data_IF_315744277412
#
_entry.id   IF_315744277412
#
_cell.length_a   1.000
_cell.length_b   1.000
_cell.length_c   1.000
_cell.angle_alpha   90.00
_cell.angle_beta   90.00
_cell.angle_gamma   90.00
#
_symmetry.space_group_name_H-M   'P 1'
#
loop_
_entity.id
_entity.type
_entity.pdbx_description
1 polymer ?
#
# COMPACT_ATOMS: atom_id res chain seq x y z
N UNK A 1 -54.43 -44.39 -14.30
CA UNK A 1 -53.48 -44.88 -14.10
C UNK A 1 -52.79 -44.80 -14.70
N UNK A 2 -51.93 -43.61 -15.01
CA UNK A 2 -50.09 -43.17 -15.25
C UNK A 2 -49.78 -41.67 -15.26
N UNK A 3 -49.05 -41.49 -13.77
CA UNK A 3 -48.93 -40.41 -13.71
C UNK A 3 -47.66 -39.89 -14.32
N UNK A 4 -47.95 -38.08 -14.21
CA UNK A 4 -46.93 -37.41 -15.50
C UNK A 4 -45.20 -37.54 -14.14
N UNK A 5 -44.54 -37.00 -15.05
CA UNK A 5 -43.27 -37.44 -14.72
C UNK A 5 -42.80 -36.25 -15.04
N UNK A 6 -42.13 -35.82 -13.49
CA UNK A 6 -41.85 -33.92 -12.98
C UNK A 6 -39.82 -34.29 -13.30
N UNK A 7 -39.73 -33.44 -14.72
CA UNK A 7 -37.84 -33.25 -14.92
C UNK A 7 -37.47 -32.21 -13.42
N UNK A 8 -36.67 -32.84 -12.60
CA UNK A 8 -36.29 -32.22 -11.38
C UNK A 8 -34.97 -32.11 -12.27
N UNK A 9 -34.72 -30.40 -12.29
CA UNK A 9 -33.65 -29.74 -12.86
C UNK A 9 -32.84 -30.17 -11.80
N UNK A 10 -31.80 -30.89 -12.02
CA UNK A 10 -30.38 -31.13 -10.65
C UNK A 10 -29.47 -29.78 -11.19
N UNK A 11 -29.64 -29.09 -10.34
CA UNK A 11 -28.66 -27.43 -10.32
C UNK A 11 -27.39 -28.50 -9.61
N UNK A 12 -26.05 -28.53 -10.61
CA UNK A 12 -25.42 -28.90 -9.85
C UNK A 12 -24.14 -27.28 -9.26
N UNK A 13 -24.43 -26.68 -8.15
CA UNK A 13 -23.91 -26.15 -7.43
C UNK A 13 -22.69 -27.02 -6.39
N UNK A 14 -22.01 -27.56 -7.54
CA UNK A 14 -20.45 -28.04 -6.82
C UNK A 14 -19.62 -26.15 -6.90
N UNK A 15 -19.74 -25.33 -6.18
CA UNK A 15 -19.29 -24.48 -5.47
C UNK A 15 -17.95 -25.16 -5.02
N UNK A 16 -17.09 -25.47 -6.27
CA UNK A 16 -15.66 -25.68 -5.27
C UNK A 16 -15.21 -24.46 -4.79
N UNK A 17 -15.30 -24.30 -3.32
CA UNK A 17 -14.84 -23.22 -2.29
C UNK A 17 -13.61 -23.33 -2.72
N UNK A 18 -13.13 -22.69 -3.17
CA UNK A 18 -11.44 -22.57 -3.42
C UNK A 18 -10.62 -21.98 -1.94
N UNK A 19 -10.16 -23.10 -1.67
CA UNK A 19 -9.06 -22.19 -0.59
C UNK A 19 -8.53 -21.31 -0.52
N UNK A 20 -9.55 -20.26 0.06
CA UNK A 20 -9.23 -19.01 0.12
C UNK A 20 -8.26 -18.96 1.61
N UNK A 21 -6.89 -19.11 1.30
CA UNK A 21 -5.60 -18.93 1.93
C UNK A 21 -5.97 -17.57 2.72
N UNK A 22 -5.98 -18.08 3.96
CA UNK A 22 -6.13 -16.78 5.01
C UNK A 22 -5.70 -15.32 4.23
N UNK A 23 -6.80 -14.98 3.69
CA UNK A 23 -6.30 -13.63 3.47
C UNK A 23 -5.95 -12.35 4.16
N UNK A 24 -5.92 -12.51 5.63
CA UNK A 24 -4.96 -12.05 6.50
C UNK A 24 -4.18 -12.92 7.27
N UNK A 25 -2.71 -13.17 6.93
CA UNK A 25 -1.98 -13.47 7.70
C UNK A 25 -1.67 -12.70 8.85
N UNK A 26 -2.41 -12.55 9.99
CA UNK A 26 -1.56 -11.35 11.09
C UNK A 26 -0.70 -12.44 11.62
N UNK A 27 0.45 -11.37 11.83
CA UNK A 27 1.76 -12.10 12.52
C UNK A 27 0.79 -10.93 14.02
N UNK A 28 0.94 -11.39 15.21
CA UNK A 28 0.85 -10.51 16.38
C UNK A 28 1.51 -9.60 16.37
N UNK A 29 0.77 -8.61 16.47
CA UNK A 29 1.91 -7.19 17.34
C UNK A 29 2.45 -7.50 18.77
N UNK A 30 4.09 -7.18 18.44
CA UNK A 30 4.72 -7.38 19.92
C UNK A 30 3.69 -6.44 20.56
N UNK A 31 3.96 -7.42 21.44
CA UNK A 31 2.91 -6.74 22.96
C UNK A 31 3.64 -5.76 24.01
N UNK A 32 3.33 -4.81 24.47
CA UNK A 32 3.77 -4.32 25.27
C UNK A 32 5.06 -3.25 24.79
N UNK A 33 5.18 -3.00 23.50
CA UNK A 33 6.13 -1.99 23.30
C UNK A 33 5.38 -0.50 23.30
N UNK A 34 6.06 0.87 23.79
CA UNK A 34 5.22 2.13 23.55
C UNK A 34 4.70 2.23 21.99
N UNK A 35 3.61 2.98 22.35
CA UNK A 35 3.21 3.67 20.94
C UNK A 35 4.13 4.12 20.05
N UNK A 36 3.96 4.41 18.38
CA UNK A 36 4.75 4.62 18.10
C UNK A 36 6.09 4.24 17.53
N UNK A 37 6.25 2.89 18.00
CA UNK A 37 7.40 2.03 17.78
C UNK A 37 7.31 1.69 16.43
N UNK A 38 8.28 1.64 15.84
CA UNK A 38 8.04 1.17 14.63
C UNK A 38 8.47 -0.42 14.44
N UNK A 39 7.41 -1.20 14.00
CA UNK A 39 8.04 -2.52 14.15
C UNK A 39 7.17 -3.40 12.65
N UNK A 40 8.04 -3.84 11.50
CA UNK A 40 7.31 -4.22 10.50
C UNK A 40 6.50 -5.79 10.91
N UNK A 41 6.00 -6.03 10.82
CA UNK A 41 4.88 -7.24 10.70
C UNK A 41 4.61 -8.38 9.40
N UNK A 42 4.49 -7.69 8.53
CA UNK A 42 4.17 -8.01 7.17
C UNK A 42 4.96 -9.30 7.01
N UNK A 43 5.41 -10.28 5.88
CA UNK A 43 6.42 -11.40 5.28
C UNK A 43 7.31 -10.40 5.14
N UNK A 44 8.61 -11.19 5.51
CA UNK A 44 9.34 -10.69 4.82
C UNK A 44 9.71 -11.18 3.44
N UNK A 45 9.88 -9.85 2.41
CA UNK A 45 9.95 -10.29 0.86
C UNK A 45 11.84 -9.75 0.84
N UNK A 46 11.95 -10.01 -0.24
CA UNK A 46 13.43 -9.88 -0.29
C UNK A 46 13.94 -8.63 -1.55
N UNK A 47 13.25 -8.35 -1.53
CA UNK A 47 12.89 -7.33 -2.82
C UNK A 47 13.82 -5.89 -2.41
N UNK A 48 14.64 -5.49 -3.33
CA UNK A 48 15.07 -3.68 -2.83
C UNK A 48 14.34 -2.88 -2.52
N UNK A 49 14.50 -1.97 -1.81
CA UNK A 49 13.62 -0.70 -1.09
C UNK A 49 13.94 0.00 -2.15
N UNK A 50 12.94 0.99 -2.87
CA UNK A 50 12.94 1.75 -3.66
C UNK A 50 12.09 3.04 -3.61
N UNK A 51 12.35 4.16 -3.66
CA UNK A 51 11.59 5.51 -3.93
C UNK A 51 11.77 5.94 -5.29
N UNK A 52 10.59 6.03 -5.69
CA UNK A 52 10.31 6.39 -7.43
C UNK A 52 9.89 7.99 -6.90
N UNK A 53 10.18 9.32 -7.45
CA UNK A 53 9.43 10.70 -7.60
C UNK A 53 8.84 10.49 -9.51
N UNK A 54 7.35 10.84 -9.13
CA UNK A 54 7.49 11.75 -10.27
C UNK A 54 7.24 13.03 -9.89
N UNK A 55 7.43 14.18 -10.36
CA UNK A 55 7.31 15.53 -9.84
C UNK A 55 6.71 16.17 -11.07
N UNK A 56 5.58 17.26 -11.47
CA UNK A 56 4.77 17.54 -12.13
C UNK A 56 3.95 19.15 -11.86
N UNK A 57 3.44 19.87 -13.06
CA UNK A 57 2.79 20.96 -13.03
C UNK A 57 2.31 20.93 -14.30
N UNK A 58 1.49 22.47 -14.80
CA UNK A 58 0.79 22.19 -16.06
C UNK A 58 2.21 22.55 -17.27
N UNK A 59 3.30 22.30 -16.76
CA UNK A 59 4.08 22.50 -18.46
C UNK A 59 5.47 22.21 -18.47
N UNK A 60 5.29 20.70 -16.74
CA UNK A 60 7.05 20.01 -16.92
C UNK A 60 6.15 18.70 -16.78
N UNK A 61 6.92 17.65 -16.75
CA UNK A 61 6.65 16.50 -16.08
C UNK A 61 7.82 15.68 -16.32
N UNK A 62 8.45 15.21 -14.68
CA UNK A 62 9.67 14.07 -14.98
C UNK A 62 9.34 13.04 -14.20
N UNK A 63 9.84 12.33 -14.17
CA UNK A 63 9.71 10.77 -13.46
C UNK A 63 11.41 10.60 -13.37
N UNK A 64 11.93 9.74 -11.88
CA UNK A 64 13.17 9.40 -11.38
C UNK A 64 13.16 8.26 -10.26
N UNK A 65 14.30 7.53 -10.43
CA UNK A 65 14.32 6.68 -9.00
C UNK A 65 15.40 7.76 -8.10
N UNK A 66 14.74 7.84 -6.80
CA UNK A 66 15.86 8.47 -5.62
C UNK A 66 17.00 7.59 -5.51
N UNK A 67 18.30 8.09 -5.47
CA UNK A 67 19.46 7.34 -5.00
C UNK A 67 19.32 7.90 -3.68
N UNK A 68 19.24 9.33 -3.39
CA UNK A 68 19.79 9.76 -1.82
C UNK A 68 18.24 10.68 -1.60
N UNK A 69 18.20 10.62 -0.34
CA UNK A 69 16.68 10.74 0.61
C UNK A 69 17.10 12.56 0.69
N UNK A 70 18.28 13.11 0.40
CA UNK A 70 18.37 14.53 0.33
C UNK A 70 17.54 14.84 -1.16
N UNK A 71 17.67 14.45 -1.83
CA UNK A 71 16.99 14.47 -3.06
C UNK A 71 15.50 14.95 -2.93
N UNK A 72 14.64 14.46 -1.62
CA UNK A 72 13.26 14.25 -1.90
C UNK A 72 13.23 15.49 -1.10
N UNK A 73 14.20 16.13 -0.31
CA UNK A 73 14.12 17.69 0.31
C UNK A 73 14.07 18.46 -0.80
N UNK A 74 15.00 18.53 -1.76
CA UNK A 74 14.94 19.84 -3.28
C UNK A 74 13.50 19.69 -3.75
N UNK A 75 13.05 18.81 -3.68
CA UNK A 75 11.62 18.32 -4.41
C UNK A 75 10.81 18.98 -3.64
N UNK A 76 10.50 19.11 -2.03
CA UNK A 76 9.68 19.58 -1.30
C UNK A 76 9.40 21.07 -1.38
N UNK A 77 10.74 21.70 -1.51
CA UNK A 77 10.85 22.79 -1.90
C UNK A 77 10.37 23.75 -3.08
N UNK A 78 9.90 23.20 -3.92
CA UNK A 78 9.55 23.48 -5.41
C UNK A 78 7.98 23.79 -5.03
N UNK A 79 7.17 24.71 -6.31
CA UNK A 79 5.85 24.50 -5.99
C UNK A 79 4.98 23.93 -7.05
N UNK A 80 5.55 22.64 -7.44
CA UNK A 80 5.38 21.39 -8.37
C UNK A 80 4.47 20.50 -7.06
N UNK A 81 3.84 19.76 -7.86
CA UNK A 81 3.24 18.43 -6.96
C UNK A 81 4.42 17.12 -7.42
N UNK A 82 4.95 16.98 -6.21
CA UNK A 82 5.76 15.57 -5.96
C UNK A 82 4.79 14.46 -5.41
N UNK A 83 5.21 13.27 -6.28
CA UNK A 83 4.16 11.78 -6.03
C UNK A 83 5.14 11.16 -5.80
N UNK A 84 5.65 10.76 -4.83
CA UNK A 84 6.85 9.79 -3.88
C UNK A 84 6.18 8.21 -3.56
N UNK A 85 6.06 7.35 -4.02
CA UNK A 85 6.14 5.94 -4.31
C UNK A 85 7.01 5.26 -3.55
N UNK A 86 7.07 4.29 -2.00
CA UNK A 86 8.29 3.74 -1.66
C UNK A 86 8.01 2.17 -1.47
N UNK A 87 8.44 1.57 -2.20
CA UNK A 87 8.35 0.29 -2.28
C UNK A 87 9.40 -0.28 -0.81
N UNK A 88 8.52 -1.67 0.03
CA UNK A 88 9.62 -2.15 0.91
C UNK A 88 9.67 -1.01 2.17
N UNK A 89 8.25 -0.88 2.53
CA UNK A 89 8.33 -0.39 4.37
C UNK A 89 8.67 -1.47 5.47
N UNK A 90 9.82 -2.36 5.15
CA UNK A 90 10.29 -3.48 5.87
C UNK A 90 11.57 -2.32 6.61
N UNK A 91 12.23 -1.79 5.51
CA UNK A 91 13.09 -0.40 5.88
C UNK A 91 12.83 0.48 7.03
N UNK A 92 13.00 -0.20 8.35
CA UNK A 92 12.62 0.89 9.38
C UNK A 92 13.25 1.86 9.64
N UNK A 93 14.70 1.83 9.05
CA UNK A 93 15.45 3.51 9.23
C UNK A 93 15.31 4.28 8.22
N UNK A 94 14.35 3.74 7.31
CA UNK A 94 14.43 4.54 5.85
C UNK A 94 12.73 5.09 6.27
N UNK A 95 12.05 4.30 7.19
CA UNK A 95 10.61 5.13 7.27
C UNK A 95 10.73 5.70 8.28
N UNK A 96 11.84 5.81 9.45
CA UNK A 96 11.75 6.87 10.06
C UNK A 96 13.02 8.34 10.19
N UNK A 97 13.55 8.22 8.85
CA UNK A 97 13.94 9.74 8.05
C UNK A 97 12.42 9.98 7.09
N UNK A 98 11.97 9.10 6.53
CA UNK A 98 10.89 9.73 5.80
C UNK A 98 9.82 10.57 6.90
N UNK A 99 9.58 9.80 8.13
CA UNK A 99 8.61 10.38 9.37
C UNK A 99 9.08 11.73 9.57
N UNK A 100 10.63 12.00 9.82
CA UNK A 100 10.97 13.39 9.87
C UNK A 100 10.69 14.06 9.16
N UNK A 101 11.16 13.82 8.19
CA UNK A 101 11.14 14.69 6.79
C UNK A 101 9.93 15.04 6.16
N UNK A 102 9.45 14.70 6.36
CA UNK A 102 7.35 14.96 6.30
C UNK A 102 6.48 15.18 7.71
N UNK A 103 7.34 14.78 8.59
CA UNK A 103 6.80 15.07 9.75
C UNK A 103 5.39 14.10 9.79
N UNK A 104 5.42 13.01 9.32
CA UNK A 104 4.19 11.85 9.94
C UNK A 104 4.16 11.42 11.19
N UNK A 105 3.26 11.47 11.65
CA UNK A 105 2.84 11.37 13.25
C UNK A 105 2.78 9.78 13.55
N UNK A 106 3.44 9.56 14.76
CA UNK A 106 4.12 8.20 15.09
C UNK A 106 3.18 7.28 14.67
N UNK A 107 1.87 7.01 15.38
CA UNK A 107 1.06 5.99 15.23
C UNK A 107 0.65 6.47 13.72
N UNK A 108 0.78 7.23 12.87
CA UNK A 108 0.64 7.05 11.06
C UNK A 108 1.45 6.09 10.91
N UNK A 109 2.84 6.16 10.92
CA UNK A 109 3.92 5.67 10.87
C UNK A 109 4.05 4.26 11.06
N UNK A 110 3.22 3.98 12.48
CA UNK A 110 3.59 2.76 13.01
C UNK A 110 2.03 1.56 12.14
N UNK A 111 1.27 2.83 12.10
CA UNK A 111 -0.03 1.81 11.17
C UNK A 111 0.80 1.29 9.72
N UNK A 112 1.54 2.35 9.01
CA UNK A 112 2.33 2.19 7.63
C UNK A 112 3.04 1.05 8.03
N UNK A 113 4.10 0.35 8.67
CA UNK A 113 4.67 -0.46 9.01
C UNK A 113 4.21 -1.64 9.62
N UNK A 114 2.93 -1.55 10.01
CA UNK A 114 1.80 -2.37 10.98
C UNK A 114 1.29 -2.96 9.14
N UNK A 115 1.44 -3.61 8.23
CA UNK A 115 0.57 -4.50 7.25
C UNK A 115 -0.80 -4.80 7.27
N UNK A 116 -1.43 -5.21 8.68
CA UNK A 116 -2.47 -5.68 8.75
C UNK A 116 -3.53 -4.77 8.75
N UNK A 117 -3.13 -3.59 9.28
CA UNK A 117 -4.35 -2.31 9.32
C UNK A 117 -5.53 -2.72 8.31
N UNK A 118 -6.76 -1.91 8.97
CA UNK A 118 -8.04 -2.03 8.34
C UNK A 118 -7.98 -0.73 7.48
N UNK A 119 -9.08 -0.57 6.48
CA UNK A 119 -8.92 0.42 5.75
C UNK A 119 -9.62 1.70 6.82
N UNK A 120 -8.45 3.00 6.81
CA UNK A 120 -8.96 4.24 7.50
C UNK A 120 -8.66 5.03 6.68
N UNK A 121 -9.08 6.22 7.22
CA UNK A 121 -8.30 7.80 6.67
C UNK A 121 -8.62 8.67 8.17
N UNK A 122 -7.38 9.13 8.35
CA UNK A 122 -7.03 10.14 9.34
C UNK A 122 -6.28 11.40 9.00
N UNK A 123 -7.18 12.70 9.89
CA UNK A 123 -6.82 13.95 9.87
C UNK A 123 -5.46 14.83 10.59
N UNK A 124 -4.32 14.79 10.28
CA UNK A 124 -3.28 15.24 11.36
C UNK A 124 -3.65 17.22 10.99
N UNK A 125 -2.61 17.72 11.48
CA UNK A 125 -2.32 18.74 11.58
C UNK A 125 -2.07 19.46 10.10
N UNK A 126 -0.55 18.51 9.97
CA UNK A 126 0.27 18.82 8.01
C UNK A 126 -0.09 17.69 6.98
N UNK A 127 -0.97 16.63 7.30
CA UNK A 127 -1.22 15.70 6.32
C UNK A 127 -2.70 14.70 6.51
N UNK A 128 -3.17 14.74 5.52
CA UNK A 128 -4.21 13.45 5.43
C UNK A 128 -3.68 12.30 5.08
N UNK A 129 -3.90 10.95 6.25
CA UNK A 129 -3.58 9.86 6.34
C UNK A 129 -4.09 8.68 6.23
N UNK A 130 -4.37 8.24 4.89
CA UNK A 130 -5.08 6.73 4.69
C UNK A 130 -4.53 5.30 4.54
N UNK A 131 -5.02 4.72 4.82
CA UNK A 131 -4.98 3.27 4.34
C UNK A 131 -5.88 2.38 3.59
N UNK A 132 -5.51 1.85 2.59
CA UNK A 132 -6.43 0.89 1.76
C UNK A 132 -5.73 -0.31 1.32
N UNK A 133 -6.51 -1.12 0.58
CA UNK A 133 -6.07 -2.57 0.62
C UNK A 133 -5.99 -2.66 -1.04
N UNK A 134 -5.12 -3.18 -1.73
CA UNK A 134 -4.98 -3.63 -2.79
C UNK A 134 -5.07 -4.96 -3.16
N UNK A 135 -5.65 -5.33 -4.28
CA UNK A 135 -5.58 -6.73 -4.18
C UNK A 135 -5.37 -7.40 -5.79
N UNK A 136 -4.34 -7.98 -5.77
CA UNK A 136 -3.86 -8.38 -7.14
C UNK A 136 -4.58 -10.13 -7.49
N UNK A 137 -4.76 -10.39 -8.02
CA UNK A 137 -5.06 -11.43 -9.17
C UNK A 137 -3.60 -11.68 -9.64
N UNK A 138 -3.10 -12.73 -9.04
CA UNK A 138 -1.55 -13.43 -9.81
C UNK A 138 -2.32 -15.23 -10.74
N UNK A 139 -2.16 -14.12 -11.83
CA UNK A 139 -3.02 -15.17 -13.50
C UNK A 139 -2.34 -16.81 -13.04
N UNK A 140 -0.65 -16.84 -12.50
CA UNK A 140 0.05 -17.68 -12.91
C UNK A 140 0.43 -18.96 -11.73
N UNK A 141 0.35 -18.22 -10.51
CA UNK A 141 0.10 -18.72 -9.13
C UNK A 141 -1.76 -19.20 -8.87
N UNK A 142 -2.29 -18.19 -9.56
CA UNK A 142 -3.45 -18.17 -9.36
C UNK A 142 -4.41 -17.91 -7.71
N UNK A 143 -3.71 -17.39 -7.36
CA UNK A 143 -3.47 -16.54 -5.77
C UNK A 143 -4.05 -14.87 -5.80
N UNK A 144 -4.75 -14.70 -5.01
CA UNK A 144 -5.32 -13.00 -4.87
C UNK A 144 -4.35 -12.73 -3.69
N UNK A 145 -3.17 -11.77 -4.54
CA UNK A 145 -2.10 -11.43 -3.01
C UNK A 145 -3.00 -9.79 -2.69
N UNK A 146 -3.21 -10.06 -1.42
CA UNK A 146 -3.76 -8.79 -0.61
C UNK A 146 -2.52 -7.71 0.12
N UNK A 147 -2.42 -6.22 -0.27
CA UNK A 147 -1.35 -5.33 0.07
C UNK A 147 -2.04 -4.57 0.96
N UNK A 148 -1.40 -3.59 1.78
CA UNK A 148 -1.71 -3.00 2.42
C UNK A 148 -1.41 -1.01 1.65
N UNK A 149 -2.24 -0.33 1.12
CA UNK A 149 -1.52 0.76 0.55
C UNK A 149 -1.58 1.62 1.42
N UNK A 150 -0.57 2.50 2.02
CA UNK A 150 -0.87 3.26 2.94
C UNK A 150 -0.33 5.21 1.95
N UNK A 151 -1.22 5.81 2.45
CA UNK A 151 -0.97 6.92 1.50
C UNK A 151 -0.86 8.20 2.49
N UNK A 152 0.11 9.06 2.29
CA UNK A 152 0.51 10.32 3.00
C UNK A 152 0.12 11.78 2.55
N UNK A 153 -0.86 12.44 1.75
CA UNK A 153 -1.35 13.28 1.08
C UNK A 153 -1.33 14.61 1.99
N UNK A 154 -0.12 15.42 2.02
CA UNK A 154 0.16 16.61 1.88
C UNK A 154 -0.29 17.62 0.86
N UNK A 155 -0.01 19.13 1.14
CA UNK A 155 -0.13 20.52 0.04
C UNK A 155 0.56 19.83 -1.19
N UNK A 156 1.48 19.78 -1.57
CA UNK A 156 2.32 19.73 -2.77
C UNK A 156 2.69 18.05 -3.06
N UNK A 157 2.36 17.17 -2.34
CA UNK A 157 3.29 15.87 -2.22
C UNK A 157 2.01 14.47 -2.03
N UNK A 158 2.21 13.65 -2.40
CA UNK A 158 1.70 12.63 -2.01
C UNK A 158 2.66 11.55 -1.52
N UNK A 159 2.87 10.64 -0.80
CA UNK A 159 3.64 9.15 -0.29
C UNK A 159 2.87 8.17 -0.59
N UNK A 160 2.95 7.34 -1.36
CA UNK A 160 2.49 5.97 -1.70
C UNK A 160 3.48 5.11 -0.63
N UNK A 161 3.12 4.25 0.57
CA UNK A 161 4.01 3.24 0.83
C UNK A 161 3.21 1.80 0.04
N UNK A 162 3.81 0.61 -0.11
CA UNK A 162 4.27 -0.41 -0.51
C UNK A 162 5.03 -1.52 0.25
N UNK A 163 4.30 -2.72 0.39
CA UNK A 163 5.41 -3.62 1.13
C UNK A 163 6.31 -3.90 -0.29
N UNK A 164 5.68 -4.23 -1.69
CA UNK A 164 6.56 -4.81 -2.62
C UNK A 164 6.09 -4.44 -3.61
N UNK A 165 7.27 -4.01 -4.85
CA UNK A 165 7.04 -3.71 -6.04
C UNK A 165 5.89 -4.14 -6.55
N UNK A 166 5.28 -3.19 -7.09
CA UNK A 166 3.70 -3.36 -8.34
C UNK A 166 2.93 -2.96 -7.92
N UNK A 167 2.49 -2.16 -8.41
CA UNK A 167 0.84 -1.44 -7.75
C UNK A 167 -0.21 -1.21 -9.44
N UNK A 168 -1.16 -1.08 -8.92
CA UNK A 168 -2.44 -0.54 -9.66
C UNK A 168 -2.60 1.01 -10.17
N UNK A 169 -1.48 1.54 -9.92
CA UNK A 169 -1.55 2.89 -10.31
C UNK A 169 -0.99 3.41 -11.71
N UNK A 170 -0.98 2.43 -12.83
CA UNK A 170 -0.39 2.74 -13.94
C UNK A 170 -1.23 3.79 -14.87
N UNK A 171 -2.64 3.49 -14.55
CA UNK A 171 -3.32 4.16 -15.20
C UNK A 171 -3.50 6.03 -15.08
N UNK A 172 -3.16 5.90 -13.78
CA UNK A 172 -2.69 7.45 -13.29
C UNK A 172 -1.92 7.99 -13.32
N UNK A 173 -0.82 7.31 -13.38
CA UNK A 173 0.85 8.05 -14.25
C UNK A 173 0.33 8.21 -15.39
N UNK A 174 -0.15 7.16 -16.24
CA UNK A 174 0.17 7.42 -18.25
C UNK A 174 -1.07 8.75 -18.30
N UNK A 175 -1.60 9.10 -17.06
CA UNK A 175 -2.96 10.89 -17.49
C UNK A 175 -1.92 11.95 -17.35
N UNK A 176 -0.62 11.71 -15.99
CA UNK A 176 -0.21 12.95 -15.60
C UNK A 176 0.70 13.30 -16.91
#
# INVERSE_FOLDING_TARGET
MLLRQSKKIQIQTKRQLRKVSRLFKQKPKQIGLPPGTLVYTGDKEKEPVSIYLMEYDQNTFFEKKIENISEIVLSKENEKVSWFVVDGVHDIQLMEKLQNLFNIHPLAMEDIVHTTQRPKAEEYPEHLFIVLRMFIYDDESRELKNEQVSLVLGNNYLLTFLEDPGDVFNPVRDRI
#
